data_IF_995815832503
#
_entry.id   IF_995815832503
#
_cell.length_a   1.000
_cell.length_b   1.000
_cell.length_c   1.000
_cell.angle_alpha   90.00
_cell.angle_beta   90.00
_cell.angle_gamma   90.00
#
_symmetry.space_group_name_H-M   'P 1'
#
loop_
_entity.id
_entity.type
_entity.pdbx_description
1 polymer ?
#
# COMPACT_ATOMS: atom_id res chain seq x y z
N UNK A 1 1.32 -27.40 14.88
CA UNK A 1 1.93 -25.76 14.98
C UNK A 1 1.96 -25.72 16.48
N UNK A 2 3.32 -25.41 16.81
CA UNK A 2 3.50 -25.37 18.09
C UNK A 2 2.68 -23.58 18.58
N UNK A 3 2.58 -23.58 19.71
CA UNK A 3 2.28 -22.41 20.30
C UNK A 3 2.71 -21.08 19.64
N UNK A 4 1.80 -20.00 19.45
CA UNK A 4 2.59 -18.92 18.66
C UNK A 4 2.79 -19.39 17.17
N UNK A 5 2.23 -20.22 16.65
CA UNK A 5 2.63 -20.94 15.64
C UNK A 5 3.97 -20.73 14.86
N UNK A 6 4.87 -21.41 16.24
CA UNK A 6 6.59 -21.59 15.85
C UNK A 6 6.45 -22.96 15.18
N UNK A 7 7.64 -23.29 14.43
CA UNK A 7 8.39 -24.20 13.87
C UNK A 7 9.85 -24.53 14.05
N UNK A 8 9.73 -25.86 14.19
CA UNK A 8 11.19 -26.61 14.44
C UNK A 8 12.54 -25.47 14.00
N UNK A 9 13.28 -25.22 14.43
CA UNK A 9 14.42 -24.21 13.77
C UNK A 9 14.39 -22.83 13.53
N UNK A 10 13.27 -22.30 13.98
CA UNK A 10 13.20 -20.74 13.35
C UNK A 10 13.27 -20.14 14.97
N UNK A 11 14.49 -18.92 14.57
CA UNK A 11 15.22 -18.27 15.24
C UNK A 11 14.45 -17.35 15.93
N UNK A 12 13.82 -17.05 17.00
CA UNK A 12 13.01 -16.38 17.71
C UNK A 12 13.31 -15.83 19.00
N UNK A 13 13.05 -14.68 19.10
CA UNK A 13 13.24 -13.29 19.96
C UNK A 13 12.11 -13.05 21.01
N UNK A 14 12.36 -12.94 22.26
CA UNK A 14 11.29 -12.47 23.36
C UNK A 14 11.77 -11.62 23.75
N UNK A 15 10.53 -10.47 23.49
CA UNK A 15 11.46 -8.69 23.98
C UNK A 15 10.08 -8.79 25.10
N UNK A 16 10.63 -8.91 26.22
CA UNK A 16 10.11 -8.23 27.21
C UNK A 16 10.16 -6.91 28.36
N UNK A 17 9.45 -6.58 28.73
CA UNK A 17 9.47 -5.46 30.09
C UNK A 17 9.46 -5.65 31.35
N UNK A 18 9.86 -4.65 32.02
CA UNK A 18 10.16 -5.09 33.62
C UNK A 18 9.22 -4.85 34.22
N UNK A 19 8.40 -4.75 33.78
CA UNK A 19 6.76 -5.64 34.60
C UNK A 19 6.72 -6.95 34.74
N UNK A 20 6.92 -7.58 33.47
CA UNK A 20 6.95 -8.90 33.90
C UNK A 20 7.69 -9.90 34.53
N UNK A 21 7.01 -10.78 35.90
CA UNK A 21 7.72 -11.25 36.65
C UNK A 21 9.12 -12.47 36.02
N UNK A 22 9.44 -12.55 36.50
CA UNK A 22 10.87 -13.50 36.20
C UNK A 22 11.03 -14.90 35.98
N UNK A 23 10.13 -15.27 36.52
CA UNK A 23 9.75 -16.71 36.60
C UNK A 23 8.96 -17.07 35.13
N UNK A 24 8.39 -16.22 34.97
CA UNK A 24 6.93 -16.30 33.73
C UNK A 24 7.85 -16.09 32.84
N UNK A 25 8.66 -15.00 32.63
CA UNK A 25 9.84 -15.25 31.50
C UNK A 25 10.32 -16.43 31.01
N UNK A 26 11.26 -17.18 32.14
CA UNK A 26 11.98 -18.64 32.22
C UNK A 26 11.25 -19.46 31.80
N UNK A 27 10.06 -19.44 32.22
CA UNK A 27 8.84 -20.37 32.00
C UNK A 27 8.08 -20.13 30.72
N UNK A 28 7.95 -18.70 29.98
CA UNK A 28 7.80 -19.28 28.61
C UNK A 28 9.49 -19.29 27.48
N UNK A 29 10.39 -18.81 27.91
CA UNK A 29 11.61 -18.88 27.10
C UNK A 29 11.73 -20.52 27.28
N UNK A 30 11.50 -21.33 28.38
CA UNK A 30 11.64 -22.63 28.35
C UNK A 30 10.95 -23.60 27.70
N UNK A 31 9.42 -23.28 27.42
CA UNK A 31 8.88 -23.73 26.61
C UNK A 31 8.74 -23.17 25.49
N UNK A 32 8.94 -21.80 24.85
CA UNK A 32 9.67 -21.69 23.12
C UNK A 32 11.07 -22.35 23.26
N UNK A 33 12.03 -22.89 23.84
CA UNK A 33 13.06 -23.43 23.12
C UNK A 33 12.55 -25.16 23.49
N UNK A 34 11.55 -25.99 23.85
CA UNK A 34 11.17 -26.70 23.52
C UNK A 34 10.70 -26.84 22.28
N UNK A 35 10.15 -25.96 21.65
CA UNK A 35 8.93 -25.99 20.78
C UNK A 35 10.17 -25.71 19.39
N UNK A 36 11.20 -25.11 19.61
CA UNK A 36 12.11 -24.55 18.54
C UNK A 36 13.40 -25.52 18.24
N UNK A 37 13.35 -26.44 19.41
CA UNK A 37 14.67 -27.49 19.17
C UNK A 37 15.63 -26.93 19.94
N UNK A 38 16.62 -28.14 20.33
CA UNK A 38 17.95 -27.60 21.31
C UNK A 38 18.82 -27.24 20.62
N UNK A 39 19.10 -26.68 19.34
CA UNK A 39 20.36 -26.88 18.31
C UNK A 39 19.98 -24.99 18.24
N UNK A 40 18.55 -24.54 18.23
CA UNK A 40 18.70 -23.06 17.97
C UNK A 40 18.20 -22.27 18.85
N UNK A 41 19.27 -21.30 19.56
CA UNK A 41 19.42 -20.74 20.84
C UNK A 41 17.81 -18.94 20.67
N UNK A 42 17.14 -19.19 21.48
CA UNK A 42 16.18 -18.25 21.75
C UNK A 42 16.65 -17.10 22.29
N UNK A 43 16.84 -15.95 21.65
CA UNK A 43 17.31 -14.81 22.22
C UNK A 43 15.51 -14.07 22.97
N UNK A 44 16.69 -13.56 23.97
CA UNK A 44 15.52 -12.94 25.30
C UNK A 44 16.12 -11.32 25.39
N UNK A 45 15.51 -9.74 25.14
CA UNK A 45 16.05 -8.60 24.91
C UNK A 45 14.71 -8.33 25.73
N UNK A 46 15.52 -6.75 26.38
CA UNK A 46 14.36 -5.93 27.18
C UNK A 46 14.09 -5.06 26.14
N UNK A 47 12.63 -4.62 26.44
CA UNK A 47 12.24 -3.42 25.25
C UNK A 47 13.02 -2.29 25.05
N UNK A 48 13.79 -1.84 26.34
CA UNK A 48 13.94 -0.24 26.57
C UNK A 48 15.42 -0.64 26.28
N UNK A 49 16.09 -2.02 25.74
CA UNK A 49 17.42 -1.69 25.26
C UNK A 49 17.20 -2.24 23.84
N UNK A 50 16.30 -2.34 23.03
CA UNK A 50 16.04 -3.05 21.85
C UNK A 50 16.73 -2.09 20.69
N UNK A 51 16.85 -0.90 20.99
CA UNK A 51 17.43 0.47 20.31
C UNK A 51 18.94 0.04 20.38
N UNK A 52 19.07 -0.20 21.31
CA UNK A 52 20.48 -0.24 21.69
C UNK A 52 21.16 -1.74 21.29
N UNK A 53 20.68 -2.65 21.02
CA UNK A 53 20.78 -4.31 21.02
C UNK A 53 21.90 -4.15 19.54
N UNK A 54 23.00 -4.98 19.40
CA UNK A 54 23.65 -5.11 18.35
C UNK A 54 22.85 -6.37 17.54
N UNK A 55 21.64 -6.03 17.10
CA UNK A 55 21.21 -7.56 16.16
C UNK A 55 21.34 -7.27 15.07
N UNK A 56 21.63 -8.08 14.04
CA UNK A 56 21.38 -7.78 12.97
C UNK A 56 20.35 -7.49 12.32
N UNK A 57 20.34 -6.86 11.39
CA UNK A 57 19.43 -7.15 10.35
C UNK A 57 18.40 -8.23 9.94
N UNK A 58 17.24 -8.20 9.70
CA UNK A 58 16.49 -9.77 9.25
C UNK A 58 17.20 -10.94 10.10
N UNK A 59 17.55 -10.81 11.11
CA UNK A 59 17.89 -12.03 11.98
C UNK A 59 17.34 -12.77 12.62
N UNK A 60 15.91 -12.67 13.09
CA UNK A 60 14.71 -12.96 13.51
C UNK A 60 13.40 -13.77 12.51
N UNK A 61 12.87 -14.93 12.69
CA UNK A 61 11.78 -15.49 12.10
C UNK A 61 10.79 -14.74 12.64
N UNK A 62 10.63 -15.06 13.94
CA UNK A 62 9.62 -14.74 14.72
C UNK A 62 9.92 -13.78 16.25
N UNK A 63 9.27 -13.24 16.28
CA UNK A 63 9.05 -12.31 17.53
C UNK A 63 7.87 -11.99 18.34
N UNK A 64 8.15 -12.21 19.54
CA UNK A 64 7.40 -12.23 20.31
C UNK A 64 7.47 -11.25 21.17
N UNK A 65 6.51 -10.42 21.20
CA UNK A 65 6.73 -8.79 22.40
C UNK A 65 5.62 -8.71 22.87
N UNK A 66 5.34 -8.57 24.52
CA UNK A 66 4.76 -8.71 25.70
C UNK A 66 3.95 -9.57 25.74
N UNK A 67 4.34 -10.96 25.16
CA UNK A 67 3.63 -12.20 25.73
C UNK A 67 4.01 -12.78 27.03
N UNK A 68 4.76 -12.35 28.18
CA UNK A 68 4.98 -12.96 28.77
C UNK A 68 3.70 -12.40 29.73
N UNK A 69 3.35 -13.42 30.53
CA UNK A 69 1.88 -13.19 31.51
C UNK A 69 2.09 -12.32 32.76
N UNK A 70 1.39 -11.35 32.68
CA UNK A 70 1.72 -10.25 33.35
C UNK A 70 2.61 -8.43 33.24
N UNK A 71 3.06 -8.87 31.88
CA UNK A 71 3.66 -7.75 30.46
C UNK A 71 2.16 -6.33 30.72
N UNK A 72 3.07 -5.53 31.22
CA UNK A 72 1.94 -4.13 30.40
C UNK A 72 2.56 -3.00 29.71
N UNK A 73 3.59 -3.80 28.53
CA UNK A 73 4.45 -3.21 27.69
C UNK A 73 3.44 -2.13 26.62
N UNK A 74 4.05 -1.06 26.58
CA UNK A 74 3.94 -0.59 25.35
C UNK A 74 4.95 -0.12 23.94
N UNK A 75 4.60 -0.26 23.45
CA UNK A 75 5.44 0.06 21.90
C UNK A 75 5.20 1.12 21.18
N UNK A 76 6.73 1.66 21.43
CA UNK A 76 6.67 3.18 20.61
C UNK A 76 6.96 3.03 19.65
N UNK A 77 6.53 3.97 18.76
CA UNK A 77 7.11 3.75 16.90
C UNK A 77 8.75 3.31 16.70
N UNK A 78 9.22 3.72 17.87
CA UNK A 78 10.92 3.36 17.50
C UNK A 78 11.07 2.12 17.52
N UNK A 79 10.46 1.53 18.93
CA UNK A 79 10.08 0.10 19.08
C UNK A 79 10.01 -1.13 18.23
N UNK A 80 8.67 -0.53 17.45
CA UNK A 80 8.10 -1.02 15.93
C UNK A 80 8.73 -1.32 15.04
N UNK A 81 9.59 -0.23 14.82
CA UNK A 81 10.60 0.19 13.78
C UNK A 81 11.91 -1.00 14.12
N UNK A 82 12.19 -1.26 15.13
CA UNK A 82 13.35 -1.96 15.62
C UNK A 82 13.26 -3.16 15.24
N UNK A 83 11.97 -3.42 15.80
CA UNK A 83 11.33 -5.35 15.66
C UNK A 83 11.25 -5.12 14.35
N UNK A 84 10.65 -4.32 13.51
CA UNK A 84 10.73 -4.44 11.62
C UNK A 84 12.31 -4.82 11.29
N UNK A 85 12.91 -3.86 11.73
CA UNK A 85 14.37 -4.05 11.39
C UNK A 85 14.73 -5.38 11.23
N UNK A 86 14.74 -6.13 12.73
CA UNK A 86 15.31 -7.64 13.21
C UNK A 86 14.81 -8.45 12.19
N UNK A 87 13.55 -8.53 11.97
CA UNK A 87 12.37 -9.20 11.81
C UNK A 87 13.13 -9.86 10.11
N UNK A 88 13.23 -10.83 9.44
CA UNK A 88 13.82 -11.41 8.33
C UNK A 88 12.17 -10.64 7.37
N UNK A 89 12.52 -10.94 5.98
CA UNK A 89 11.23 -10.93 4.99
C UNK A 89 10.41 -12.00 4.88
N UNK A 90 9.11 -11.99 5.44
CA UNK A 90 8.03 -13.15 5.49
C UNK A 90 8.36 -13.48 6.92
N UNK A 91 8.98 -12.90 7.99
CA UNK A 91 8.67 -13.37 9.48
C UNK A 91 7.47 -12.77 10.27
N UNK A 92 7.41 -13.10 11.53
CA UNK A 92 6.19 -13.10 11.88
C UNK A 92 6.28 -12.01 13.23
N UNK A 93 5.43 -11.18 13.55
CA UNK A 93 5.81 -10.64 15.44
C UNK A 93 4.27 -11.05 15.85
N UNK A 94 4.43 -11.23 17.00
CA UNK A 94 3.19 -11.45 18.02
C UNK A 94 3.24 -10.52 19.01
N UNK A 95 2.64 -9.28 19.27
CA UNK A 95 2.47 -7.89 19.93
C UNK A 95 1.12 -8.46 21.09
N UNK A 96 1.66 -8.13 22.70
CA UNK A 96 0.68 -8.16 23.15
C UNK A 96 0.73 -6.36 23.89
N UNK A 97 -0.78 -5.80 23.98
CA UNK A 97 -0.53 -4.21 24.75
C UNK A 97 -1.60 -3.99 24.84
N UNK A 98 -1.53 -3.71 26.70
CA UNK A 98 -2.75 -2.86 26.85
C UNK A 98 -2.93 -1.56 25.90
N UNK A 99 -4.39 -1.69 25.73
CA UNK A 99 -4.91 -0.56 25.06
C UNK A 99 -6.55 -0.04 25.74
N UNK A 100 -6.82 1.37 25.72
CA UNK A 100 -8.16 2.02 26.06
C UNK A 100 -8.96 1.91 24.78
N UNK A 101 -10.22 1.91 25.25
CA UNK A 101 -11.81 1.60 24.98
C UNK A 101 -12.09 2.92 23.97
N UNK A 102 -11.77 4.31 25.02
CA UNK A 102 -12.80 5.27 24.94
C UNK A 102 -12.32 6.51 25.36
N UNK A 103 -11.28 6.28 25.43
CA UNK A 103 -10.09 7.66 25.82
C UNK A 103 -9.38 8.28 24.58
N UNK A 104 -9.52 9.39 24.17
CA UNK A 104 -8.75 9.94 23.07
C UNK A 104 -7.42 10.71 23.72
N UNK A 105 -7.32 11.04 25.57
CA UNK A 105 -6.69 12.18 25.30
C UNK A 105 -5.33 10.92 26.58
N UNK A 106 -5.27 9.90 26.76
CA UNK A 106 -4.29 9.69 27.40
C UNK A 106 -2.75 9.08 26.67
N UNK A 107 -2.13 8.65 27.34
CA UNK A 107 -0.54 7.88 26.74
C UNK A 107 -0.74 6.87 26.31
N UNK A 108 -1.69 6.09 26.28
CA UNK A 108 -2.05 4.78 26.08
C UNK A 108 -2.72 4.94 24.54
N UNK A 109 -2.58 3.93 23.88
CA UNK A 109 -2.56 4.21 22.19
C UNK A 109 -4.64 3.06 22.67
N UNK A 110 -5.28 3.75 21.88
CA UNK A 110 -6.51 2.99 21.30
C UNK A 110 -6.35 1.37 20.72
N UNK A 111 -7.31 0.68 20.73
CA UNK A 111 -7.48 0.09 19.84
C UNK A 111 -7.29 0.05 18.61
N UNK A 112 -7.92 1.45 17.57
CA UNK A 112 -7.98 1.38 16.77
C UNK A 112 -6.26 2.23 16.65
N UNK A 113 -5.50 2.48 16.66
CA UNK A 113 -4.68 3.42 16.53
C UNK A 113 -3.67 2.29 16.59
N UNK A 114 -3.23 1.23 17.89
CA UNK A 114 -2.77 0.16 17.83
C UNK A 114 -2.23 -0.46 16.03
N UNK A 115 -3.21 -1.14 15.39
CA UNK A 115 -2.70 -1.54 14.22
C UNK A 115 -2.62 -0.49 13.45
N UNK A 116 -2.86 0.79 13.43
CA UNK A 116 -2.67 1.86 12.34
C UNK A 116 -0.83 1.89 13.16
N UNK A 117 -0.76 2.03 14.07
CA UNK A 117 1.00 2.26 14.59
C UNK A 117 1.99 0.73 13.44
N UNK A 118 1.48 -0.52 13.86
CA UNK A 118 2.01 -1.54 13.32
C UNK A 118 2.41 -1.39 11.73
N UNK A 119 1.04 -0.48 10.86
CA UNK A 119 0.85 -0.47 9.68
C UNK A 119 1.96 0.84 8.67
N UNK A 120 2.20 1.44 9.90
CA UNK A 120 2.80 2.65 10.03
C UNK A 120 4.82 2.10 10.25
N UNK A 121 4.84 1.16 11.16
CA UNK A 121 6.10 0.48 11.04
C UNK A 121 6.80 -0.27 9.79
N UNK A 122 5.65 -0.47 8.99
CA UNK A 122 6.31 -1.34 7.48
C UNK A 122 5.71 -2.69 7.95
N UNK A 123 5.06 -2.85 8.92
CA UNK A 123 4.01 -4.49 8.90
C UNK A 123 3.13 -4.30 8.37
N UNK A 124 3.16 -5.83 7.50
CA UNK A 124 1.83 -5.90 6.59
C UNK A 124 1.12 -6.71 7.35
N UNK A 125 -0.30 -7.21 6.37
CA UNK A 125 -1.19 -8.09 7.37
C UNK A 125 -1.11 -8.41 9.19
N UNK A 126 -1.66 -7.18 9.04
CA UNK A 126 -1.88 -6.69 10.50
C UNK A 126 -3.40 -7.58 10.87
N UNK A 127 -3.12 -8.34 12.04
CA UNK A 127 -4.60 -8.78 12.27
C UNK A 127 -4.69 -8.90 13.93
N UNK A 128 -6.32 -8.87 14.42
CA UNK A 128 -6.17 -9.26 15.93
C UNK A 128 -6.31 -10.69 16.16
N UNK A 129 -5.47 -10.89 17.25
CA UNK A 129 -6.01 -12.02 17.55
C UNK A 129 -6.62 -12.29 18.36
N UNK A 130 -6.56 -11.58 20.03
CA UNK A 130 -7.00 -11.76 20.66
C UNK A 130 -7.21 -10.47 21.68
N UNK A 131 -8.50 -10.71 22.20
CA UNK A 131 -8.48 -9.10 23.17
C UNK A 131 -9.52 -9.99 24.59
N UNK A 132 -8.54 -9.77 25.31
CA UNK A 132 -8.92 -10.19 26.79
C UNK A 132 -8.93 -9.13 28.35
N UNK A 133 -9.99 -9.22 28.80
CA UNK A 133 -9.99 -8.11 29.65
C UNK A 133 -8.63 -8.01 30.79
N UNK A 134 -8.04 -7.34 31.42
CA UNK A 134 -7.01 -7.06 32.53
C UNK A 134 -7.37 -7.96 33.69
N UNK A 135 -6.49 -8.68 33.70
CA UNK A 135 -5.80 -9.60 35.30
C UNK A 135 -5.83 -8.47 36.55
N UNK A 136 -6.51 -8.25 37.68
CA UNK A 136 -6.17 -7.56 39.06
C UNK A 136 -5.09 -7.04 39.00
N UNK A 137 -3.80 -7.49 39.18
CA UNK A 137 -2.78 -7.95 39.20
C UNK A 137 -1.77 -6.67 38.03
N UNK A 138 -2.66 -7.48 36.44
CA UNK A 138 -2.12 -6.48 35.36
C UNK A 138 -2.35 -5.02 35.20
N UNK A 139 -3.77 -4.51 35.85
CA UNK A 139 -4.52 -3.74 36.43
C UNK A 139 -4.06 -2.87 37.20
N UNK A 140 -3.30 -3.25 38.26
CA UNK A 140 -2.68 -2.53 39.23
C UNK A 140 -1.21 -2.09 38.94
N UNK A 141 0.06 -3.05 37.65
CA UNK A 141 1.07 -2.72 36.84
C UNK A 141 0.48 -1.43 36.31
N UNK A 142 -0.17 -1.88 35.21
CA UNK A 142 -0.71 -0.49 34.48
C UNK A 142 -0.86 0.59 35.07
N UNK A 143 -1.69 0.78 36.53
CA UNK A 143 -1.71 1.90 37.22
C UNK A 143 -0.49 2.36 37.22
N UNK A 144 0.75 1.68 38.24
CA UNK A 144 2.07 1.49 38.69
C UNK A 144 3.38 2.25 37.70
N UNK A 145 2.73 1.36 36.67
CA UNK A 145 4.25 1.69 35.53
C UNK A 145 3.53 3.06 34.35
N UNK A 146 2.60 2.80 34.01
CA UNK A 146 1.82 3.79 32.99
C UNK A 146 1.09 4.86 33.72
N UNK A 147 1.17 5.35 35.15
CA UNK A 147 0.06 6.31 35.07
C UNK A 147 -1.46 6.31 35.08
N UNK A 148 -1.58 5.63 34.42
CA UNK A 148 -3.33 5.78 34.17
C UNK A 148 -4.32 4.54 34.97
N UNK A 149 -4.88 5.67 35.63
CA UNK A 149 -6.06 5.39 36.13
C UNK A 149 -7.85 5.00 36.02
N UNK A 150 -7.65 5.01 34.51
CA UNK A 150 -9.36 4.64 33.75
C UNK A 150 -9.16 3.21 34.27
N UNK A 151 -10.51 2.44 34.26
CA UNK A 151 -11.18 1.42 34.07
C UNK A 151 -11.21 0.79 32.65
N UNK A 152 -10.91 1.35 31.18
CA UNK A 152 -11.43 0.97 30.26
C UNK A 152 -10.38 0.56 29.20
N UNK A 153 -9.29 -0.39 30.08
CA UNK A 153 -8.22 -0.84 29.56
C UNK A 153 -8.76 -2.25 29.02
N UNK A 154 -8.02 -2.92 27.96
CA UNK A 154 -7.84 -4.30 27.53
C UNK A 154 -7.37 -4.76 26.95
N UNK A 155 -6.81 -6.00 27.60
CA UNK A 155 -5.09 -6.26 26.56
C UNK A 155 -5.80 -6.70 25.16
N UNK A 156 -4.97 -6.58 24.31
CA UNK A 156 -5.24 -6.75 22.35
C UNK A 156 -3.74 -7.47 21.76
N UNK A 157 -3.81 -8.65 21.70
CA UNK A 157 -3.06 -9.00 20.79
C UNK A 157 -3.37 -9.24 19.40
N UNK A 158 -2.12 -8.85 18.98
CA UNK A 158 -1.96 -8.63 17.17
C UNK A 158 -0.83 -9.30 16.49
N UNK A 159 -1.05 -10.25 15.43
CA UNK A 159 -0.14 -10.39 14.97
C UNK A 159 -0.01 -9.37 13.74
N UNK A 160 1.32 -9.19 12.94
CA UNK A 160 2.36 -8.70 11.59
C UNK A 160 2.96 -9.54 11.02
N UNK A 161 3.21 -9.14 9.89
CA UNK A 161 4.51 -9.73 8.95
C UNK A 161 5.55 -8.80 8.48
N UNK A 162 6.37 -8.87 8.02
CA UNK A 162 7.43 -8.26 7.75
C UNK A 162 7.51 -8.31 6.39
N UNK A 163 6.79 -7.53 5.29
CA UNK A 163 6.88 -7.86 3.78
C UNK A 163 7.91 -8.76 3.13
N UNK A 164 7.95 -9.21 2.01
CA UNK A 164 9.21 -9.66 1.44
C UNK A 164 9.81 -8.99 0.93
N UNK A 165 10.49 -7.43 1.09
CA UNK A 165 11.50 -6.68 0.63
C UNK A 165 11.22 -5.64 1.94
N UNK A 166 12.85 -5.50 1.69
CA UNK A 166 13.28 -4.51 2.84
C UNK A 166 13.64 -3.27 2.07
N UNK A 167 13.57 -2.23 2.52
CA UNK A 167 13.59 -0.94 2.22
C UNK A 167 14.66 -0.51 1.37
N UNK A 168 14.50 0.20 0.17
CA UNK A 168 15.85 0.27 -0.69
C UNK A 168 16.16 -0.85 -1.67
N UNK A 169 15.57 -2.16 -1.42
CA UNK A 169 15.53 -3.33 -2.67
C UNK A 169 14.84 -2.64 -3.70
N UNK A 170 15.35 -2.73 -5.13
CA UNK A 170 15.02 -2.13 -6.25
C UNK A 170 14.50 -3.31 -6.91
N UNK A 171 13.33 -3.59 -7.15
CA UNK A 171 12.87 -4.73 -7.84
C UNK A 171 12.62 -4.32 -9.73
N UNK A 172 13.54 -4.56 -10.64
CA UNK A 172 13.57 -4.68 -11.75
C UNK A 172 11.68 -5.34 -12.39
N UNK A 173 10.46 -3.78 -12.15
CA UNK A 173 9.84 -4.69 -12.87
C UNK A 173 9.62 -5.36 -13.88
N UNK A 174 9.65 -6.61 -14.31
CA UNK A 174 9.82 -7.27 -15.90
C UNK A 174 8.17 -7.25 -16.31
N UNK A 175 8.44 -5.57 -16.68
CA UNK A 175 7.43 -4.99 -17.63
C UNK A 175 7.40 -5.63 -19.37
N UNK A 176 6.80 -6.67 -19.74
CA UNK A 176 6.95 -7.21 -20.84
C UNK A 176 6.29 -6.59 -21.83
N UNK A 177 7.21 -5.75 -21.88
CA UNK A 177 7.36 -4.94 -23.36
C UNK A 177 7.95 -5.78 -24.62
N UNK A 178 7.36 -6.32 -25.04
CA UNK A 178 8.12 -6.81 -26.27
C UNK A 178 8.72 -5.82 -27.03
N UNK A 179 10.18 -6.50 -26.81
CA UNK A 179 11.34 -5.96 -27.12
C UNK A 179 11.50 -5.48 -29.33
N UNK A 180 10.91 -4.32 -29.77
CA UNK A 180 11.26 -4.65 -30.90
C UNK A 180 12.41 -4.22 -30.92
N UNK A 181 13.53 -4.58 -31.68
CA UNK A 181 14.86 -4.60 -32.05
C UNK A 181 15.29 -3.06 -32.69
N UNK A 182 15.42 -2.08 -31.76
CA UNK A 182 15.98 -0.66 -32.38
C UNK A 182 17.26 -0.62 -32.15
N UNK A 183 18.03 -0.09 -32.82
CA UNK A 183 19.53 0.08 -33.17
C UNK A 183 20.37 0.26 -31.67
N UNK A 184 21.21 -0.66 -31.81
CA UNK A 184 22.30 -0.72 -30.37
C UNK A 184 23.39 0.61 -30.39
N UNK A 185 22.72 1.60 -29.56
CA UNK A 185 23.57 2.52 -29.40
C UNK A 185 22.90 3.30 -27.84
N UNK A 186 23.63 2.81 -26.76
CA UNK A 186 23.27 3.94 -25.63
C UNK A 186 23.63 5.43 -25.80
N UNK A 187 22.88 6.34 -25.43
CA UNK A 187 23.40 7.38 -25.83
C UNK A 187 23.74 8.05 -24.03
N UNK A 188 25.21 8.32 -24.53
CA UNK A 188 26.29 8.27 -23.50
C UNK A 188 26.31 9.54 -22.87
N UNK A 189 25.67 9.78 -21.44
CA UNK A 189 25.06 11.02 -20.93
C UNK A 189 26.88 11.16 -20.35
N UNK A 190 26.65 12.65 -20.84
CA UNK A 190 28.43 13.14 -20.19
C UNK A 190 28.81 13.24 -18.87
N UNK A 191 30.16 12.79 -18.52
CA UNK A 191 30.16 12.35 -17.45
C UNK A 191 30.27 13.47 -16.55
N UNK A 192 30.06 14.81 -16.79
CA UNK A 192 30.21 15.90 -16.19
C UNK A 192 28.79 15.93 -15.49
N UNK A 193 27.52 15.65 -16.06
CA UNK A 193 26.71 15.59 -15.87
C UNK A 193 25.74 14.57 -14.28
N UNK A 194 26.56 13.46 -14.79
CA UNK A 194 26.38 12.45 -13.48
C UNK A 194 27.20 12.93 -12.53
N UNK A 195 27.93 13.61 -12.45
CA UNK A 195 28.62 14.13 -11.15
C UNK A 195 27.58 15.26 -10.21
N UNK A 196 27.32 16.40 -10.90
CA UNK A 196 26.20 17.11 -10.86
C UNK A 196 25.04 16.58 -9.88
N UNK A 197 24.69 15.27 -10.10
CA UNK A 197 23.39 14.87 -9.80
C UNK A 197 23.35 13.29 -8.87
N UNK A 198 24.66 13.53 -8.61
CA UNK A 198 25.14 12.30 -7.77
C UNK A 198 25.58 13.32 -6.58
N UNK A 199 24.72 14.02 -5.66
CA UNK A 199 25.23 14.13 -3.99
C UNK A 199 25.63 12.95 -3.59
N UNK A 200 27.27 13.09 -3.41
CA UNK A 200 27.79 12.06 -2.81
C UNK A 200 27.55 11.71 -1.49
N UNK A 201 26.99 10.99 -0.77
CA UNK A 201 26.49 11.03 0.62
C UNK A 201 27.21 11.26 2.00
N UNK A 202 28.44 11.47 1.51
CA UNK A 202 29.70 11.55 2.54
C UNK A 202 30.59 13.13 3.03
N UNK A 203 29.59 13.71 2.60
CA UNK A 203 29.63 14.95 2.79
C UNK A 203 28.36 15.65 3.91
N UNK A 204 28.53 15.18 5.20
CA UNK A 204 26.83 15.36 5.85
C UNK A 204 27.77 15.69 7.09
N UNK A 205 28.54 16.54 6.99
CA UNK A 205 29.76 16.88 8.51
C UNK A 205 30.15 18.46 7.75
N UNK A 206 29.75 19.21 7.74
CA UNK A 206 30.45 20.54 7.40
C UNK A 206 28.79 21.08 8.01
N UNK A 207 28.68 22.16 9.14
CA UNK A 207 27.94 23.32 9.65
C UNK A 207 27.88 24.39 8.82
N UNK A 208 28.71 24.46 7.52
CA UNK A 208 28.93 25.43 7.03
C UNK A 208 28.21 25.31 5.61
N UNK A 209 26.85 24.64 5.23
CA UNK A 209 26.49 24.58 3.91
C UNK A 209 25.25 25.44 4.20
N UNK A 210 25.40 26.74 3.58
CA UNK A 210 24.29 27.66 3.84
C UNK A 210 23.00 27.05 2.70
N UNK A 211 21.93 26.71 3.22
CA UNK A 211 20.88 25.73 2.41
C UNK A 211 20.58 26.98 1.29
N UNK A 212 20.90 27.33 0.06
CA UNK A 212 20.30 28.11 -0.81
C UNK A 212 19.13 28.10 -0.99
N UNK A 213 18.47 29.49 -0.43
CA UNK A 213 16.88 29.36 -0.46
C UNK A 213 16.75 29.54 -1.84
N UNK A 214 15.57 28.87 -2.14
CA UNK A 214 14.75 28.25 -3.15
C UNK A 214 13.97 29.34 -3.38
N UNK A 215 14.05 30.22 -2.97
CA UNK A 215 12.96 31.73 -3.23
C UNK A 215 14.03 32.81 -3.35
N UNK A 216 14.90 32.81 -3.44
CA UNK A 216 16.56 33.88 -3.55
C UNK A 216 16.68 33.40 -5.03
N UNK A 217 16.55 32.25 -5.76
CA UNK A 217 16.79 31.99 -6.95
C UNK A 217 15.64 32.42 -8.15
N UNK A 218 14.62 32.86 -8.08
CA UNK A 218 13.43 33.12 -8.71
C UNK A 218 13.43 34.58 -9.03
N UNK A 219 13.07 35.02 -9.84
CA UNK A 219 13.04 36.40 -10.22
C UNK A 219 11.93 36.78 -10.03
N UNK A 220 11.84 38.10 -9.94
CA UNK A 220 10.08 38.88 -10.11
C UNK A 220 9.50 38.56 -10.92
N UNK A 221 9.88 38.04 -12.29
CA UNK A 221 9.13 37.76 -13.53
C UNK A 221 8.62 36.40 -13.69
N UNK A 222 9.41 35.21 -12.95
CA UNK A 222 8.95 33.80 -13.06
C UNK A 222 7.52 34.12 -12.04
N UNK A 223 7.51 34.57 -10.72
CA UNK A 223 6.57 34.14 -9.84
C UNK A 223 5.23 35.23 -10.68
N UNK A 224 5.53 36.02 -11.90
CA UNK A 224 3.97 35.88 -12.30
C UNK A 224 3.15 35.07 -13.43
N UNK A 225 2.23 34.60 -12.69
CA UNK A 225 1.16 33.86 -13.35
C UNK A 225 0.63 33.98 -14.85
N UNK A 226 1.53 32.65 -15.98
CA UNK A 226 1.25 33.47 -17.50
C UNK A 226 -0.73 33.52 -17.33
N UNK A 227 -0.74 34.64 -18.53
CA UNK A 227 -2.20 34.64 -18.57
C UNK A 227 -3.06 33.29 -19.22
N UNK A 228 -4.18 32.83 -18.98
CA UNK A 228 -4.71 31.90 -19.00
C UNK A 228 -5.13 31.68 -20.55
N UNK A 229 -5.22 32.95 -21.24
CA UNK A 229 -5.92 33.37 -23.04
C UNK A 229 -4.53 32.77 -23.60
N UNK A 230 -3.19 32.88 -23.28
CA UNK A 230 -1.70 32.76 -23.69
C UNK A 230 -1.86 31.33 -23.73
N UNK A 231 -1.93 30.55 -22.84
CA UNK A 231 -2.04 29.28 -22.50
C UNK A 231 -2.68 28.37 -23.23
N UNK A 232 -3.71 28.93 -24.11
CA UNK A 232 -4.68 28.29 -25.37
C UNK A 232 -3.99 28.06 -26.34
N UNK A 233 -3.37 26.87 -26.72
CA UNK A 233 -3.16 26.62 -27.97
C UNK A 233 -4.35 27.22 -29.34
N UNK A 234 -3.93 27.45 -29.87
CA UNK A 234 -4.89 28.11 -31.14
C UNK A 234 -5.71 27.01 -31.76
N UNK A 235 -5.36 25.51 -31.56
CA UNK A 235 -5.85 24.69 -32.11
C UNK A 235 -7.23 24.11 -31.10
N UNK A 236 -7.52 25.10 -29.75
CA UNK A 236 -8.32 24.13 -29.14
C UNK A 236 -9.42 25.39 -29.19
N UNK A 237 -9.64 25.68 -30.43
CA UNK A 237 -11.45 26.11 -30.80
C UNK A 237 -12.38 25.40 -31.35
N UNK A 238 -13.34 24.36 -31.33
CA UNK A 238 -14.25 23.72 -31.26
C UNK A 238 -14.24 22.90 -33.03
N UNK A 239 -13.46 22.28 -33.51
CA UNK A 239 -13.61 21.58 -34.84
C UNK A 239 -12.75 20.77 -35.18
N UNK A 240 -13.09 19.18 -33.90
CA UNK A 240 -12.65 18.18 -34.28
C UNK A 240 -12.60 17.64 -33.29
N UNK A 241 -13.71 16.30 -33.18
CA UNK A 241 -14.10 15.53 -32.25
C UNK A 241 -12.45 14.77 -31.76
N UNK A 242 -11.91 14.47 -30.70
CA UNK A 242 -11.31 14.49 -29.82
C UNK A 242 -10.71 13.07 -30.47
N UNK A 243 -9.47 12.83 -31.10
CA UNK A 243 -9.06 11.11 -31.20
C UNK A 243 -8.51 10.67 -30.05
N UNK A 244 -8.56 9.88 -29.48
CA UNK A 244 -7.79 8.76 -29.03
C UNK A 244 -6.55 9.07 -29.25
N UNK A 245 -5.51 8.53 -28.80
CA UNK A 245 -3.94 8.46 -29.04
C UNK A 245 -4.12 6.97 -29.33
N UNK A 246 -2.81 6.39 -30.41
CA UNK A 246 -2.69 5.32 -30.83
C UNK A 246 -2.28 4.07 -30.55
N UNK A 247 -2.77 4.33 -28.80
CA UNK A 247 -1.98 3.25 -27.93
C UNK A 247 -2.68 3.94 -26.60
N UNK A 248 -3.94 4.41 -26.27
CA UNK A 248 -4.73 5.45 -25.38
C UNK A 248 -5.01 4.41 -24.20
N UNK A 249 -4.66 4.43 -22.87
CA UNK A 249 -4.61 3.29 -22.28
C UNK A 249 -5.69 3.68 -21.14
N UNK A 250 -6.43 5.33 -21.10
CA UNK A 250 -6.92 6.07 -20.32
C UNK A 250 -8.17 6.06 -20.34
N UNK A 251 -8.88 5.33 -21.28
CA UNK A 251 -10.26 4.91 -21.13
C UNK A 251 -10.92 5.91 -22.61
N UNK A 252 -10.58 6.92 -22.71
CA UNK A 252 -11.40 7.35 -23.81
C UNK A 252 -11.51 6.79 -25.22
N UNK A 253 -10.42 5.91 -25.57
CA UNK A 253 -10.54 5.08 -26.81
C UNK A 253 -12.13 4.61 -26.48
N UNK A 254 -12.44 3.96 -25.10
CA UNK A 254 -13.33 3.08 -25.42
C UNK A 254 -14.83 3.94 -25.25
N UNK A 255 -14.92 4.89 -24.83
CA UNK A 255 -15.68 6.04 -24.45
C UNK A 255 -16.39 6.63 -26.03
N UNK A 256 -15.41 6.57 -26.96
CA UNK A 256 -15.20 7.16 -27.79
C UNK A 256 -16.40 5.88 -29.35
N UNK A 257 -16.02 4.77 -29.18
CA UNK A 257 -16.44 3.16 -29.63
C UNK A 257 -18.03 3.15 -28.89
N UNK A 258 -18.27 3.45 -27.81
CA UNK A 258 -19.67 3.22 -27.37
C UNK A 258 -20.31 4.15 -27.74
N UNK A 259 -19.79 5.87 -27.65
CA UNK A 259 -20.59 6.72 -28.71
C UNK A 259 -20.83 6.64 -30.18
N UNK A 260 -19.94 5.66 -30.77
CA UNK A 260 -20.49 5.40 -32.53
C UNK A 260 -21.31 4.01 -32.78
N UNK A 261 -21.69 3.16 -31.43
CA UNK A 261 -22.70 1.86 -31.27
C UNK A 261 -24.32 2.41 -31.48
N UNK A 262 -24.37 3.64 -31.35
CA UNK A 262 -25.35 4.09 -31.28
C UNK A 262 -26.31 4.94 -32.26
N UNK A 263 -25.21 4.87 -33.77
CA UNK A 263 -25.83 5.16 -34.98
C UNK A 263 -26.10 4.51 -35.63
N UNK A 264 -27.38 4.61 -35.96
CA UNK A 264 -27.62 3.16 -36.95
C UNK A 264 -27.36 3.46 -38.45
N UNK A 265 -27.47 2.29 -39.06
CA UNK A 265 -26.45 1.86 -39.84
C UNK A 265 -27.03 2.44 -41.51
N UNK A 266 -26.81 3.60 -41.41
CA UNK A 266 -27.07 4.08 -42.83
C UNK A 266 -26.62 3.22 -43.98
N UNK A 267 -27.32 2.89 -45.02
CA UNK A 267 -26.70 2.37 -46.39
C UNK A 267 -26.42 3.09 -47.11
N UNK A 268 -25.28 2.33 -47.79
CA UNK A 268 -24.93 3.55 -48.98
C UNK A 268 -25.30 3.98 -49.99
N UNK A 269 -26.98 3.86 -50.08
CA UNK A 269 -27.26 4.27 -51.27
C UNK A 269 -28.76 5.55 -50.54
N UNK A 270 -28.72 5.73 -49.44
CA UNK A 270 -29.19 6.59 -48.43
C UNK A 270 -31.09 6.42 -49.13
N UNK A 271 -31.62 5.56 -49.85
CA UNK A 271 -33.09 5.47 -49.96
C UNK A 271 -33.99 4.22 -49.45
N UNK A 272 -33.01 4.08 -48.59
CA UNK A 272 -34.28 2.73 -48.07
C UNK A 272 -35.62 3.01 -47.73
N UNK A 273 -35.42 4.67 -47.01
CA UNK A 273 -36.60 4.85 -46.74
C UNK A 273 -38.17 5.15 -47.70
N UNK A 274 -37.71 5.13 -49.31
CA UNK A 274 -38.86 4.74 -49.78
C UNK A 274 -39.78 3.65 -50.27
N UNK A 275 -39.21 2.62 -49.67
CA UNK A 275 -40.12 1.65 -49.94
C UNK A 275 -39.45 -0.13 -50.50
N UNK A 276 -40.24 -1.01 -50.33
CA UNK A 276 -39.64 -2.05 -50.70
C UNK A 276 -38.58 -2.35 -51.76
N UNK A 277 -39.12 -1.58 -52.87
CA UNK A 277 -38.17 -1.65 -54.25
C UNK A 277 -37.25 -0.82 -54.26
N UNK A 278 -36.93 -0.62 -53.08
CA UNK A 278 -35.10 0.04 -52.88
C UNK A 278 -34.70 -0.83 -51.48
N UNK A 279 -35.26 -1.97 -51.14
CA UNK A 279 -34.66 -2.14 -49.81
C UNK A 279 -34.22 -4.20 -50.27
N UNK A 280 -32.92 -4.15 -49.96
CA UNK A 280 -32.24 -5.24 -50.04
C UNK A 280 -32.89 -6.82 -49.52
N UNK A 281 -33.12 -7.53 -50.15
CA UNK A 281 -33.41 -9.02 -49.89
C UNK A 281 -33.53 -9.12 -48.50
N UNK A 282 -32.44 -8.91 -47.67
CA UNK A 282 -31.84 -8.86 -46.62
C UNK A 282 -32.43 -8.28 -45.46
N UNK A 283 -33.03 -7.36 -45.74
CA UNK A 283 -33.47 -5.42 -45.24
C UNK A 283 -34.70 -6.26 -43.79
N UNK A 284 -34.63 -5.88 -42.48
CA UNK A 284 -35.30 -6.07 -41.82
C UNK A 284 -36.41 -5.61 -41.68
N UNK A 285 -36.94 -4.59 -42.55
CA UNK A 285 -38.02 -3.26 -42.53
C UNK A 285 -38.78 -3.83 -44.07
N UNK A 286 -38.47 -5.10 -44.64
CA UNK A 286 -38.82 -5.53 -45.95
C UNK A 286 -40.70 -6.30 -45.57
N UNK A 287 -41.70 -5.44 -46.05
CA UNK A 287 -43.24 -5.57 -46.01
C UNK A 287 -43.54 -4.73 -45.32
N UNK A 288 -43.04 -3.38 -44.62
CA UNK A 288 -43.52 -2.13 -43.91
C UNK A 288 -43.52 -1.14 -44.74
N UNK A 289 -44.48 -0.48 -44.48
CA UNK A 289 -44.66 0.75 -45.38
C UNK A 289 -43.69 1.62 -45.96
N UNK A 290 -43.48 2.83 -46.76
CA UNK A 290 -42.69 3.51 -46.61
C UNK A 290 -42.44 4.76 -45.46
N UNK A 291 -41.16 4.88 -44.83
CA UNK A 291 -40.98 6.13 -43.38
C UNK A 291 -41.00 7.22 -43.72
N UNK A 292 -40.64 8.00 -43.13
CA UNK A 292 -40.15 9.57 -43.35
C UNK A 292 -38.42 9.35 -42.51
N UNK A 293 -37.53 10.14 -43.38
CA UNK A 293 -36.43 10.25 -42.35
C UNK A 293 -36.49 11.09 -41.53
N UNK A 294 -36.35 10.04 -40.02
CA UNK A 294 -36.48 10.74 -38.55
C UNK A 294 -37.14 9.89 -37.94
N UNK A 295 -38.01 8.93 -38.07
CA UNK A 295 -39.56 8.35 -37.60
C UNK A 295 -38.63 6.60 -36.84
N UNK A 296 -38.79 6.70 -35.91
CA UNK A 296 -38.24 5.77 -35.44
C UNK A 296 -39.01 4.41 -35.49
N UNK A 297 -38.88 3.40 -36.24
CA UNK A 297 -39.70 2.09 -36.27
C UNK A 297 -39.02 0.86 -35.63
N UNK A 298 -39.68 1.56 -34.63
CA UNK A 298 -38.89 0.31 -33.52
C UNK A 298 -39.72 -1.12 -34.15
N UNK A 299 -38.91 -2.25 -34.26
CA UNK A 299 -38.65 -3.56 -34.57
C UNK A 299 -39.37 -3.86 -33.71
N UNK A 300 -39.85 -5.29 -33.10
CA UNK A 300 -40.46 -6.25 -32.09
C UNK A 300 -39.43 -7.20 -32.51
N UNK A 301 -38.69 -7.72 -31.51
CA UNK A 301 -37.56 -8.89 -31.69
C UNK A 301 -37.68 -9.87 -32.69
N UNK A 302 -39.28 -10.46 -32.08
CA UNK A 302 -39.49 -12.04 -33.56
C UNK A 302 -39.28 -11.60 -34.59
N UNK A 303 -38.94 -10.85 -35.58
CA UNK A 303 -38.52 -10.39 -36.59
C UNK A 303 -37.04 -10.77 -37.20
N UNK A 304 -36.42 -10.95 -36.54
CA UNK A 304 -34.98 -11.33 -36.59
C UNK A 304 -34.64 -12.25 -37.23
N UNK A 305 -35.14 -13.01 -38.38
CA UNK A 305 -34.53 -14.19 -38.82
C UNK A 305 -32.84 -13.90 -39.13
N UNK A 306 -32.19 -14.65 -38.23
CA UNK A 306 -31.24 -14.92 -38.75
C UNK A 306 -30.46 -16.00 -39.86
N UNK A 307 -30.23 -15.22 -40.96
CA UNK A 307 -29.39 -16.22 -42.42
C UNK A 307 -28.17 -15.76 -42.56
#
# INVERSE_FOLDING_TARGET
>A
MGEYGIVPGQRVAVVWDSSSPVEALKDLVDRIQALVGADVRVSVENINQLSQSAHGESSFDVILSGMVPGSTVQHSADVLAEIARILKPGGRVLLKEPVVTESENSKIKTAVKLPTALTLSGLVEVKELQKDPLTPEEAQSVREHLGYQGNDLLIVQMEGRKPNFEVGSSSQLKLSFAKKPGPSGKPSVDPATAKLWTLSANDMNDEEMDLLDSDELLDSEDLKKPDPSSLRAPSCKEMGKKKACKNCTCGLAEELEQEKKSSQPKSACGNCYLGDAFRCASCPYLGMPAFKPGEKILLKENQLHDA
#
